data_IF_082327051172
#
_entry.id   IF_082327051172
#
_cell.length_a   1.000
_cell.length_b   1.000
_cell.length_c   1.000
_cell.angle_alpha   90.00
_cell.angle_beta   90.00
_cell.angle_gamma   90.00
#
_symmetry.space_group_name_H-M   'P 1'
#
loop_
_entity.id
_entity.type
_entity.pdbx_description
1 polymer ?
#
# COMPACT_ATOMS: atom_id res chain seq x y z
N UNK A 1 -17.67 -16.09 -14.78
CA UNK A 1 -17.64 -14.85 -13.57
C UNK A 1 -17.06 -14.95 -12.21
N UNK A 2 -15.99 -14.09 -12.26
CA UNK A 2 -14.95 -14.38 -11.27
C UNK A 2 -15.27 -12.95 -10.25
N UNK A 3 -16.12 -13.63 -9.31
CA UNK A 3 -16.34 -12.46 -8.17
C UNK A 3 -15.26 -11.74 -7.81
N UNK A 4 -15.54 -10.22 -8.08
CA UNK A 4 -14.73 -8.54 -7.77
C UNK A 4 -14.80 -8.85 -5.86
N UNK A 5 -14.64 -9.56 -5.63
CA UNK A 5 -14.44 -9.77 -4.17
C UNK A 5 -13.27 -9.19 -3.28
N UNK A 6 -13.19 -7.91 -3.68
CA UNK A 6 -12.21 -7.40 -2.52
C UNK A 6 -12.28 -6.10 -3.42
N UNK A 7 -12.37 -5.64 -4.18
CA UNK A 7 -12.31 -4.14 -4.70
C UNK A 7 -13.77 -2.96 -3.98
N UNK A 8 -13.71 -3.05 -2.80
CA UNK A 8 -14.90 -2.61 -1.85
C UNK A 8 -14.51 -0.70 -2.41
N UNK A 9 -15.53 0.00 -2.82
CA UNK A 9 -16.18 1.24 -3.01
C UNK A 9 -15.18 2.62 -1.84
N UNK A 10 -14.79 1.58 -1.08
CA UNK A 10 -13.87 2.43 0.28
C UNK A 10 -12.35 2.20 -0.12
N UNK A 11 -11.58 2.12 -0.88
CA UNK A 11 -10.31 1.56 -0.36
C UNK A 11 -9.73 0.36 0.58
N UNK A 12 -8.11 0.32 0.56
CA UNK A 12 -7.67 -0.65 1.15
C UNK A 12 -7.22 0.45 2.51
N UNK A 13 -7.41 0.15 3.77
CA UNK A 13 -6.64 0.72 4.88
C UNK A 13 -5.77 -0.28 5.79
N UNK A 14 -4.53 0.78 5.85
CA UNK A 14 -3.57 -0.06 6.82
C UNK A 14 -2.46 0.76 6.98
N UNK A 15 -1.19 0.66 7.47
CA UNK A 15 0.45 0.99 7.95
C UNK A 15 0.73 1.15 6.60
N UNK A 16 1.69 2.42 6.51
CA UNK A 16 2.74 2.00 5.64
C UNK A 16 3.83 1.37 5.64
N UNK A 17 4.14 0.38 5.36
CA UNK A 17 5.75 -0.21 6.03
C UNK A 17 6.62 -0.02 4.60
N UNK A 18 7.82 -0.42 5.08
CA UNK A 18 8.99 -0.45 4.06
C UNK A 18 9.28 -1.95 3.80
N UNK A 19 8.95 -2.20 2.33
CA UNK A 19 8.74 -3.58 1.66
C UNK A 19 10.44 -3.74 0.58
N UNK A 20 10.86 -2.67 0.49
CA UNK A 20 12.46 -2.99 -0.63
C UNK A 20 13.32 -2.09 0.18
N UNK A 21 14.77 -2.90 0.20
CA UNK A 21 15.94 -1.93 0.63
C UNK A 21 16.89 -1.57 -0.64
N UNK A 22 17.55 -0.90 -0.49
CA UNK A 22 18.73 -0.94 -1.97
C UNK A 22 19.95 -1.05 -1.23
N UNK A 23 20.90 -1.55 -1.63
CA UNK A 23 22.23 -2.32 -1.52
C UNK A 23 22.71 -0.89 -0.31
N UNK A 24 22.61 -0.12 -0.16
CA UNK A 24 23.07 1.27 1.08
C UNK A 24 22.12 0.93 2.09
N UNK A 25 21.18 0.17 2.36
CA UNK A 25 20.00 0.69 3.95
C UNK A 25 18.92 1.18 3.32
N UNK A 26 18.47 2.15 2.37
CA UNK A 26 18.15 3.10 1.82
C UNK A 26 16.20 2.22 1.57
N UNK A 27 15.65 2.61 1.80
CA UNK A 27 14.22 2.31 1.51
C UNK A 27 13.62 3.03 0.15
N UNK A 28 13.11 2.05 -0.76
CA UNK A 28 13.31 1.87 -2.21
C UNK A 28 11.86 1.63 -2.28
N UNK A 29 11.24 0.90 -1.66
CA UNK A 29 9.60 0.61 -1.38
C UNK A 29 9.02 0.25 -0.78
N UNK A 30 7.52 0.41 -0.78
CA UNK A 30 6.48 0.44 0.30
C UNK A 30 5.41 -0.41 0.30
N UNK A 31 5.11 -1.28 1.11
CA UNK A 31 4.08 -1.69 1.59
C UNK A 31 2.60 -1.36 2.08
N UNK A 32 0.94 -1.83 1.85
CA UNK A 32 0.33 -1.49 3.15
C UNK A 32 0.11 -2.76 3.90
N UNK A 33 0.00 -2.64 5.25
CA UNK A 33 -0.31 -3.27 5.69
C UNK A 33 -1.31 -3.36 6.44
N UNK A 34 -2.72 -4.39 6.39
CA UNK A 34 -3.83 -4.01 6.78
C UNK A 34 -3.48 -4.73 8.49
N UNK A 35 -5.00 -4.32 8.68
CA UNK A 35 -5.14 -4.72 10.58
C UNK A 35 -5.51 -6.59 9.89
N UNK A 36 -6.12 -6.77 9.04
CA UNK A 36 -6.40 -8.72 8.25
C UNK A 36 -5.22 -9.36 8.28
N UNK A 37 -3.99 -8.75 8.63
CA UNK A 37 -2.45 -9.16 8.39
C UNK A 37 -2.64 -9.15 6.72
N UNK A 38 -3.32 -8.82 5.98
CA UNK A 38 -3.03 -8.81 4.13
C UNK A 38 -1.77 -7.83 4.42
N UNK A 39 -0.70 -7.88 3.30
CA UNK A 39 0.23 -7.07 2.81
C UNK A 39 -0.20 -7.07 0.85
N UNK A 40 -0.58 -5.84 0.83
CA UNK A 40 -0.33 -5.31 -0.21
C UNK A 40 0.87 -4.03 -0.70
N UNK A 41 1.83 -5.07 -1.70
CA UNK A 41 3.27 -4.24 -2.51
C UNK A 41 2.53 -2.96 -3.52
N UNK A 42 3.18 -2.00 -2.79
CA UNK A 42 3.07 -0.79 -3.38
C UNK A 42 3.43 -0.68 -5.27
N UNK A 43 3.30 -0.91 -6.13
CA UNK A 43 3.42 -0.86 -7.43
C UNK A 43 4.12 0.24 -8.06
N UNK A 44 5.27 0.26 -8.34
CA UNK A 44 6.33 1.17 -8.69
C UNK A 44 5.88 2.14 -9.80
N UNK A 45 5.21 3.59 -9.08
CA UNK A 45 4.79 4.47 -9.65
C UNK A 45 4.79 5.82 -8.64
N UNK A 46 4.34 7.02 -9.02
CA UNK A 46 4.93 8.34 -8.92
C UNK A 46 4.27 8.26 -7.27
N UNK A 47 3.42 7.58 -7.14
CA UNK A 47 2.94 7.51 -5.60
C UNK A 47 3.19 6.95 -4.83
N UNK A 48 4.26 6.06 -5.27
CA UNK A 48 5.03 5.14 -3.97
C UNK A 48 6.46 6.04 -3.49
N UNK A 49 6.72 7.06 -4.28
CA UNK A 49 7.93 8.15 -3.32
C UNK A 49 6.80 8.76 -2.63
N UNK A 50 5.45 9.20 -2.83
CA UNK A 50 5.02 10.01 -1.97
C UNK A 50 4.58 9.07 -0.51
N UNK A 51 4.03 7.77 -0.77
CA UNK A 51 3.93 6.66 0.36
C UNK A 51 5.17 6.39 1.19
N UNK A 52 6.71 6.51 0.94
CA UNK A 52 7.69 7.12 1.02
C UNK A 52 8.01 7.61 2.13
N UNK A 53 7.35 8.76 1.65
CA UNK A 53 7.32 10.21 2.63
C UNK A 53 6.26 9.88 3.77
N UNK A 54 5.64 9.25 3.81
CA UNK A 54 4.15 8.73 4.89
C UNK A 54 4.77 7.09 5.62
N UNK A 55 5.81 6.94 6.34
CA UNK A 55 6.33 5.74 6.30
C UNK A 55 5.75 5.56 8.04
N UNK A 56 4.75 4.45 8.49
CA UNK A 56 4.68 4.09 9.73
C UNK A 56 3.32 4.81 9.77
N UNK A 57 2.49 5.76 8.74
CA UNK A 57 1.30 6.45 9.15
C UNK A 57 0.19 5.66 8.58
N UNK A 58 -1.20 5.81 9.54
CA UNK A 58 -2.27 4.82 8.58
C UNK A 58 -2.72 5.70 7.59
N UNK A 59 -3.12 4.82 6.66
CA UNK A 59 -3.71 5.70 5.38
C UNK A 59 -5.09 4.81 4.88
N UNK A 60 -5.91 5.56 4.38
CA UNK A 60 -6.72 4.99 3.13
C UNK A 60 -6.18 4.91 1.50
N UNK A 61 -5.80 3.63 1.35
CA UNK A 61 -5.48 3.80 -0.31
C UNK A 61 -6.23 3.32 -1.32
N UNK A 62 -6.28 3.97 -2.16
CA UNK A 62 -7.46 3.99 -3.52
C UNK A 62 -6.75 3.09 -4.57
N UNK A 63 -6.83 2.11 -5.07
CA UNK A 63 -6.17 1.78 -6.88
C UNK A 63 -7.06 0.46 -7.26
N UNK A 64 -5.79 0.06 -8.10
CA UNK A 64 -6.39 -1.14 -8.62
C UNK A 64 -5.50 -2.67 -7.89
N UNK A 65 -5.95 -3.35 -7.49
CA UNK A 65 -5.38 -4.54 -6.60
C UNK A 65 -4.97 -5.66 -8.07
N UNK A 66 -3.83 -6.49 -8.45
CA UNK A 66 -3.99 -7.23 -8.82
C UNK A 66 -3.15 -8.39 -7.95
N UNK A 67 -2.95 -9.95 -8.36
CA UNK A 67 -2.20 -10.55 -7.55
C UNK A 67 -1.99 -11.10 -8.50
N UNK A 68 -0.16 -11.47 -8.23
CA UNK A 68 0.90 -11.83 -8.54
C UNK A 68 0.65 -13.32 -8.91
N UNK A 69 1.73 -14.37 -9.87
CA UNK A 69 1.74 -14.89 -10.16
C UNK A 69 2.98 -15.93 -8.69
N UNK A 70 3.60 -15.47 -8.00
CA UNK A 70 4.02 -15.39 -6.85
C UNK A 70 3.28 -15.57 -5.39
N UNK A 71 1.53 -15.34 -5.64
CA UNK A 71 0.91 -15.09 -4.92
C UNK A 71 0.65 -13.63 -3.86
N UNK A 72 1.82 -12.64 -4.32
CA UNK A 72 2.14 -11.53 -3.57
C UNK A 72 0.95 -10.66 -4.28
N UNK A 73 0.10 -9.87 -3.43
CA UNK A 73 -1.04 -8.51 -3.84
C UNK A 73 0.30 -7.45 -4.36
N UNK A 74 -0.20 -7.18 -5.61
CA UNK A 74 -0.02 -5.61 -5.82
C UNK A 74 -0.73 -4.50 -5.96
N UNK A 75 -0.61 -3.22 -5.27
CA UNK A 75 -1.74 -2.52 -5.24
C UNK A 75 -0.79 -0.94 -6.50
N UNK A 76 -1.67 -0.78 -7.50
CA UNK A 76 -1.14 0.34 -8.13
C UNK A 76 -2.04 1.88 -7.30
N UNK A 77 -1.30 2.44 -6.76
CA UNK A 77 -2.37 3.43 -6.16
C UNK A 77 -2.07 4.52 -6.98
N UNK A 78 -3.57 5.03 -7.15
CA UNK A 78 -4.15 5.96 -7.64
C UNK A 78 -4.04 7.46 -6.83
N UNK A 79 -4.53 7.15 -5.45
CA UNK A 79 -4.33 8.41 -4.16
C UNK A 79 -4.49 7.55 -2.91
N UNK A 80 -3.81 8.42 -2.29
CA UNK A 80 -4.33 8.06 -0.87
C UNK A 80 -4.81 8.75 0.21
N UNK A 81 -5.04 8.96 1.45
CA UNK A 81 -5.32 10.06 2.64
C UNK A 81 -4.20 9.13 3.57
N UNK A 82 -4.03 10.16 4.50
CA UNK A 82 -3.88 9.72 5.97
C UNK A 82 -4.75 9.83 7.07
N UNK A 83 -4.74 9.01 7.32
CA UNK A 83 -6.23 8.95 8.96
C UNK A 83 -5.33 9.53 9.69
N UNK A 84 -5.82 10.34 9.87
CA UNK A 84 -4.90 11.23 10.81
C UNK A 84 -5.23 10.68 12.16
N UNK A 85 -4.38 9.99 12.71
CA UNK A 85 -4.21 9.27 14.03
C UNK A 85 -3.67 10.91 14.83
N UNK A 86 -3.94 11.77 15.65
CA UNK A 86 -3.67 13.22 16.14
C UNK A 86 -2.45 12.87 16.75
N UNK A 87 -1.79 14.03 16.17
CA UNK A 87 -0.23 14.31 16.04
C UNK A 87 -0.41 15.78 15.38
N UNK A 88 -0.44 16.73 16.22
CA UNK A 88 0.25 18.13 16.09
C UNK A 88 1.48 18.43 16.27
#
# INVERSE_FOLDING_TARGET
MGKDKAIGRNGVVGLIIPAQWDENGKVIGAAIHTDGEEVFLVAHNRMESELLSHLHLKVVVKGEIRERLDGNKLIHVKSFKTIAGEGK
#
